data_IF_880420595687
#
_entry.id   IF_880420595687
#
_cell.length_a   1.000
_cell.length_b   1.000
_cell.length_c   1.000
_cell.angle_alpha   90.00
_cell.angle_beta   90.00
_cell.angle_gamma   90.00
#
_symmetry.space_group_name_H-M   'P 1'
#
loop_
_entity.id
_entity.type
_entity.pdbx_description
1 polymer ?
#
# COMPACT_ATOMS: atom_id res chain seq x y z
N UNK A 1 -34.40 45.74 -33.74
CA UNK A 1 -36.16 45.69 -33.85
C UNK A 1 -36.38 44.13 -34.43
N UNK A 2 -37.43 43.83 -33.65
CA UNK A 2 -38.02 42.12 -34.02
C UNK A 2 -36.98 40.95 -33.64
N UNK A 3 -37.05 39.62 -33.32
CA UNK A 3 -37.89 39.53 -32.42
C UNK A 3 -38.99 38.24 -32.64
N UNK A 4 -38.53 36.93 -32.79
CA UNK A 4 -39.59 35.53 -32.75
C UNK A 4 -38.72 34.57 -32.57
N UNK A 5 -38.65 33.30 -31.36
CA UNK A 5 -39.49 33.19 -30.23
C UNK A 5 -40.36 32.30 -30.93
N UNK A 6 -40.31 31.32 -30.67
CA UNK A 6 -41.59 30.04 -30.25
C UNK A 6 -41.31 29.05 -29.73
N UNK A 7 -42.15 29.57 -28.15
CA UNK A 7 -42.04 28.40 -27.37
C UNK A 7 -43.35 28.37 -27.23
N UNK A 8 -44.03 27.06 -27.06
CA UNK A 8 -45.09 26.93 -25.93
C UNK A 8 -45.48 25.26 -26.86
N UNK A 9 -45.42 24.27 -26.04
CA UNK A 9 -46.30 24.03 -24.65
C UNK A 9 -47.88 23.98 -25.23
N UNK A 10 -48.68 22.67 -24.58
CA UNK A 10 -48.99 21.91 -23.63
C UNK A 10 -49.72 20.99 -23.27
N UNK A 11 -50.06 20.23 -22.53
CA UNK A 11 -51.29 19.82 -22.22
C UNK A 11 -52.03 18.33 -22.10
N UNK A 12 -52.24 17.58 -21.48
CA UNK A 12 -53.47 17.90 -19.79
C UNK A 12 -53.11 16.24 -19.53
N UNK A 13 -53.53 16.42 -18.16
CA UNK A 13 -54.00 15.05 -17.11
C UNK A 13 -55.05 14.60 -16.91
N UNK A 14 -55.07 13.44 -16.51
CA UNK A 14 -55.99 13.02 -15.61
C UNK A 14 -55.49 11.67 -15.77
N UNK A 15 -55.71 11.33 -14.05
CA UNK A 15 -56.30 11.10 -12.87
C UNK A 15 -57.32 10.13 -12.04
N UNK A 16 -57.16 10.08 -11.05
CA UNK A 16 -58.67 8.78 -10.33
C UNK A 16 -57.83 7.34 -10.05
N UNK A 17 -57.18 7.05 -8.87
CA UNK A 17 -58.13 6.86 -7.61
C UNK A 17 -58.69 5.82 -7.30
N UNK A 18 -58.63 4.42 -6.49
CA UNK A 18 -59.23 3.84 -5.36
C UNK A 18 -58.89 3.89 -3.88
N UNK A 19 -59.45 3.47 -2.92
CA UNK A 19 -58.71 3.12 -1.84
C UNK A 19 -59.06 2.07 -0.91
N UNK A 20 -58.40 1.93 -0.14
CA UNK A 20 -58.96 1.14 1.26
C UNK A 20 -58.25 0.17 1.88
N UNK A 21 -57.78 -0.37 2.99
CA UNK A 21 -57.76 0.02 4.43
C UNK A 21 -56.74 -0.61 5.68
N UNK A 22 -57.04 -0.18 7.08
CA UNK A 22 -55.94 -0.39 8.04
C UNK A 22 -56.86 -0.18 9.56
N UNK A 23 -57.14 -0.88 10.17
CA UNK A 23 -55.67 -1.46 11.22
C UNK A 23 -55.98 -2.70 11.28
N UNK A 24 -55.48 -4.18 12.30
CA UNK A 24 -54.04 -3.83 13.38
C UNK A 24 -54.39 -4.93 14.68
N UNK A 25 -53.16 -4.28 15.67
CA UNK A 25 -53.77 -5.33 16.50
C UNK A 25 -53.40 -6.80 16.45
N UNK A 26 -52.38 -7.11 17.27
CA UNK A 26 -52.57 -8.65 18.08
C UNK A 26 -51.07 -9.02 18.99
N UNK A 27 -51.52 -8.78 20.49
CA UNK A 27 -50.17 -8.90 21.47
C UNK A 27 -50.14 -10.40 22.19
N UNK A 28 -49.02 -11.07 22.76
CA UNK A 28 -49.01 -12.21 23.40
C UNK A 28 -49.33 -13.50 22.65
N UNK A 29 -48.20 -14.23 23.23
CA UNK A 29 -48.22 -16.12 23.69
C UNK A 29 -47.11 -16.06 23.94
N UNK A 30 -46.93 -16.20 25.68
CA UNK A 30 -45.92 -16.79 26.40
C UNK A 30 -46.00 -18.71 26.37
N UNK A 31 -44.61 -18.69 26.11
CA UNK A 31 -44.86 -20.40 26.74
C UNK A 31 -43.04 -21.08 27.91
N UNK A 32 -43.47 -21.12 28.77
CA UNK A 32 -42.87 -21.45 30.23
C UNK A 32 -42.24 -22.85 30.04
N UNK A 33 -40.94 -23.26 30.28
CA UNK A 33 -40.49 -24.78 30.32
C UNK A 33 -39.77 -24.14 31.94
N UNK A 34 -39.87 -24.31 33.06
CA UNK A 34 -39.20 -24.64 34.35
C UNK A 34 -38.64 -26.06 34.52
N UNK A 35 -37.23 -26.19 34.96
CA UNK A 35 -37.12 -27.33 35.64
C UNK A 35 -36.07 -27.19 36.56
N UNK A 36 -36.12 -27.70 37.62
CA UNK A 36 -35.61 -27.16 38.95
C UNK A 36 -34.39 -28.37 39.26
N UNK A 37 -34.01 -28.37 40.27
CA UNK A 37 -33.03 -28.08 41.58
C UNK A 37 -32.82 -29.91 41.36
N UNK A 38 -30.95 -29.85 41.62
CA UNK A 38 -30.86 -31.31 42.07
C UNK A 38 -29.43 -30.57 42.49
N UNK A 39 -28.78 -31.48 43.56
CA UNK A 39 -27.79 -31.23 44.15
C UNK A 39 -26.81 -32.46 44.88
N UNK A 40 -25.70 -32.11 45.01
CA UNK A 40 -24.54 -32.68 45.97
C UNK A 40 -24.16 -33.84 45.44
N UNK A 41 -23.04 -34.44 44.97
CA UNK A 41 -22.19 -35.45 45.26
C UNK A 41 -20.38 -34.89 44.97
N UNK A 42 -19.75 -34.75 46.33
CA UNK A 42 -18.57 -34.38 46.15
C UNK A 42 -17.68 -35.55 46.12
N UNK A 43 -17.44 -35.55 45.10
CA UNK A 43 -16.25 -37.02 44.47
C UNK A 43 -14.54 -36.25 44.67
N UNK A 44 -13.81 -35.99 45.40
CA UNK A 44 -12.23 -36.24 45.50
C UNK A 44 -11.70 -37.15 44.59
N UNK A 45 -11.69 -36.93 43.80
CA UNK A 45 -11.65 -37.76 42.58
C UNK A 45 -9.55 -37.31 42.63
N UNK A 46 -8.81 -38.60 42.96
CA UNK A 46 -7.23 -38.46 43.19
C UNK A 46 -6.80 -38.85 41.85
N UNK A 47 -6.50 -37.61 40.68
CA UNK A 47 -6.09 -37.56 39.43
C UNK A 47 -4.71 -37.64 39.82
N UNK A 48 -4.21 -38.58 39.40
CA UNK A 48 -2.20 -39.00 39.87
C UNK A 48 -1.71 -37.53 38.95
N UNK A 49 -0.25 -36.84 39.29
CA UNK A 49 0.04 -35.89 38.63
C UNK A 49 1.13 -36.24 37.58
N UNK A 50 0.05 -36.14 36.24
CA UNK A 50 0.61 -36.23 35.14
C UNK A 50 1.49 -34.90 35.22
N UNK A 51 2.70 -35.64 35.04
CA UNK A 51 4.03 -34.82 35.01
C UNK A 51 4.08 -34.31 33.71
N UNK A 52 3.37 -32.83 33.45
CA UNK A 52 3.19 -32.16 32.50
C UNK A 52 4.73 -31.73 31.99
N UNK A 53 4.89 -33.05 30.95
CA UNK A 53 6.17 -32.28 29.95
C UNK A 53 6.24 -30.91 29.39
N UNK A 54 6.52 -30.33 30.04
CA UNK A 54 6.87 -29.11 29.57
C UNK A 54 7.82 -28.80 28.45
N UNK A 55 7.59 -29.48 27.39
CA UNK A 55 8.20 -29.00 26.37
C UNK A 55 9.18 -27.59 25.44
N UNK A 56 9.75 -27.04 26.56
CA UNK A 56 9.87 -25.76 26.23
C UNK A 56 11.44 -26.24 25.10
N UNK A 57 10.21 -26.22 24.16
CA UNK A 57 11.56 -25.85 22.67
C UNK A 57 12.18 -24.66 22.95
N UNK A 58 13.53 -25.12 22.92
CA UNK A 58 14.22 -23.94 22.95
C UNK A 58 14.82 -23.01 21.67
N UNK A 59 13.83 -22.45 21.27
CA UNK A 59 14.03 -21.86 20.81
C UNK A 59 14.87 -20.75 21.05
N UNK A 60 16.45 -20.79 20.17
CA UNK A 60 17.21 -19.54 20.22
C UNK A 60 16.59 -18.16 20.55
N UNK A 61 17.28 -17.63 21.37
CA UNK A 61 16.49 -16.05 21.66
C UNK A 61 16.70 -15.00 20.56
N UNK A 62 17.35 -15.27 19.49
CA UNK A 62 17.66 -14.70 17.80
C UNK A 62 16.44 -15.51 17.16
N UNK A 63 15.73 -16.17 17.22
CA UNK A 63 14.44 -16.55 16.60
C UNK A 63 13.44 -16.04 17.28
N UNK A 64 13.63 -16.08 18.21
CA UNK A 64 12.47 -15.41 19.27
C UNK A 64 12.30 -13.81 18.68
N UNK A 65 13.68 -13.47 18.74
CA UNK A 65 13.21 -11.55 18.40
C UNK A 65 13.27 -11.45 16.48
N UNK A 66 13.33 -12.40 15.95
CA UNK A 66 12.90 -12.53 14.88
C UNK A 66 11.46 -12.44 14.40
N UNK A 67 10.67 -13.08 15.52
CA UNK A 67 9.43 -13.84 15.30
C UNK A 67 8.57 -12.92 16.21
N UNK A 68 9.12 -11.71 16.87
CA UNK A 68 8.08 -10.78 17.61
C UNK A 68 7.59 -9.49 16.54
N UNK A 69 6.51 -9.11 16.60
CA UNK A 69 5.82 -8.29 16.35
C UNK A 69 6.36 -6.75 16.40
N UNK A 70 6.09 -5.98 15.34
CA UNK A 70 6.17 -4.93 15.38
C UNK A 70 5.87 -3.65 15.63
N UNK A 71 5.99 -2.41 16.48
CA UNK A 71 5.08 -1.31 16.65
C UNK A 71 4.99 -0.56 15.28
N UNK A 72 3.63 -0.64 14.40
CA UNK A 72 3.65 0.54 13.55
C UNK A 72 3.55 1.90 14.06
N UNK A 73 3.05 2.35 15.24
CA UNK A 73 2.61 3.66 15.21
C UNK A 73 3.90 4.27 14.99
N UNK A 74 5.04 4.55 14.60
CA UNK A 74 5.91 5.33 14.05
C UNK A 74 6.26 4.95 12.60
N UNK A 75 5.91 3.71 12.01
CA UNK A 75 6.43 3.42 10.79
C UNK A 75 5.72 4.33 9.59
N UNK A 76 5.09 5.58 9.92
CA UNK A 76 4.98 6.16 8.97
C UNK A 76 5.76 6.90 8.08
N UNK A 77 7.10 7.21 9.16
CA UNK A 77 8.37 7.94 8.79
C UNK A 77 8.94 7.23 7.87
N UNK A 78 8.77 5.65 7.81
CA UNK A 78 9.25 4.79 6.65
C UNK A 78 8.93 4.92 5.51
N UNK A 79 7.33 5.03 5.81
CA UNK A 79 6.35 5.07 4.63
C UNK A 79 6.42 6.35 3.94
N UNK A 80 6.99 7.57 4.25
CA UNK A 80 6.86 9.10 4.04
C UNK A 80 8.43 8.60 3.16
N UNK A 81 9.24 8.42 3.78
CA UNK A 81 10.91 7.94 3.10
C UNK A 81 10.40 7.27 1.53
N UNK A 82 9.99 5.96 1.67
CA UNK A 82 9.42 5.14 0.92
C UNK A 82 8.51 6.00 -0.12
N UNK A 83 7.43 6.76 -0.18
CA UNK A 83 7.67 7.65 -0.72
C UNK A 83 8.30 8.40 -1.67
N UNK A 84 9.46 9.41 -1.05
CA UNK A 84 10.61 9.54 -2.04
C UNK A 84 11.38 8.87 -2.67
N UNK A 85 11.81 7.59 -2.56
CA UNK A 85 11.78 6.40 -3.16
C UNK A 85 11.11 6.37 -4.28
N UNK A 86 10.07 5.95 -4.07
CA UNK A 86 9.07 5.86 -5.09
C UNK A 86 9.38 6.87 -6.19
N UNK A 87 9.18 8.14 -5.62
CA UNK A 87 9.40 9.19 -6.75
C UNK A 87 10.57 9.48 -7.64
N UNK A 88 11.55 9.24 -6.91
CA UNK A 88 13.05 9.25 -7.38
C UNK A 88 12.99 8.16 -8.17
N UNK A 89 12.71 6.78 -8.14
CA UNK A 89 12.88 5.78 -8.71
C UNK A 89 11.55 6.10 -10.29
N UNK A 90 10.49 6.53 -10.30
CA UNK A 90 9.86 6.89 -10.91
C UNK A 90 10.15 8.10 -11.70
N UNK A 91 10.64 8.96 -11.24
CA UNK A 91 11.12 10.08 -12.07
C UNK A 91 12.55 9.76 -13.33
N UNK A 92 13.34 8.47 -12.14
CA UNK A 92 14.43 8.14 -13.25
C UNK A 92 14.27 7.20 -14.36
N UNK A 93 13.22 6.34 -13.99
CA UNK A 93 12.80 5.28 -14.90
C UNK A 93 11.80 5.81 -16.31
N UNK A 94 10.95 7.51 -15.93
CA UNK A 94 10.35 8.21 -16.81
C UNK A 94 11.36 8.65 -18.10
N UNK A 95 12.56 9.46 -17.23
CA UNK A 95 13.05 10.16 -17.63
C UNK A 95 14.57 9.46 -18.83
N UNK A 96 14.14 8.19 -18.53
CA UNK A 96 15.29 7.36 -19.21
C UNK A 96 14.78 6.76 -20.17
N UNK A 97 13.32 5.86 -19.90
CA UNK A 97 12.85 4.79 -20.76
C UNK A 97 11.01 4.96 -21.30
N UNK A 98 11.01 6.82 -20.36
CA UNK A 98 9.32 6.72 -21.07
C UNK A 98 8.37 5.93 -20.05
N UNK A 99 8.37 4.91 -19.16
CA UNK A 99 7.39 4.22 -18.64
C UNK A 99 8.09 4.30 -17.11
N UNK A 100 6.71 4.30 -16.07
CA UNK A 100 6.79 4.60 -15.02
C UNK A 100 6.72 3.18 -14.08
N UNK A 101 7.88 2.87 -13.33
CA UNK A 101 8.64 1.65 -12.75
C UNK A 101 6.77 1.47 -12.14
N UNK A 102 6.65 1.99 -11.55
CA UNK A 102 5.34 1.97 -10.36
C UNK A 102 4.03 2.80 -10.23
N UNK A 103 4.34 3.99 -11.09
CA UNK A 103 2.33 4.36 -11.11
C UNK A 103 1.84 3.93 -12.14
N UNK A 104 1.38 2.96 -12.37
CA UNK A 104 0.26 1.97 -13.24
C UNK A 104 -0.85 2.60 -13.87
N UNK A 105 -1.54 3.92 -13.30
CA UNK A 105 -2.13 4.27 -14.22
C UNK A 105 -1.80 4.83 -15.29
N UNK A 106 -0.64 5.64 -15.33
CA UNK A 106 0.02 5.80 -17.03
C UNK A 106 0.33 4.71 -17.86
N UNK A 107 0.84 3.54 -17.55
CA UNK A 107 0.89 2.63 -18.07
C UNK A 107 -0.24 1.60 -18.53
N UNK A 108 -1.65 2.08 -17.85
CA UNK A 108 -2.78 1.08 -18.10
C UNK A 108 -3.26 1.87 -19.51
N UNK A 109 -2.92 3.23 -19.90
CA UNK A 109 -3.10 4.36 -20.64
C UNK A 109 -2.35 4.15 -21.63
N UNK A 110 -1.20 4.33 -21.45
CA UNK A 110 -0.09 3.29 -22.55
C UNK A 110 -0.58 2.29 -23.50
N UNK A 111 -0.84 1.08 -22.41
CA UNK A 111 -1.34 -0.42 -23.23
C UNK A 111 -2.44 0.20 -23.96
N UNK A 112 -3.50 0.95 -23.43
CA UNK A 112 -4.98 1.13 -23.98
C UNK A 112 -4.97 2.14 -25.67
N UNK A 113 -3.61 2.89 -25.47
CA UNK A 113 -3.65 3.39 -26.71
C UNK A 113 -2.47 2.32 -27.38
N UNK A 114 -1.72 1.76 -27.36
CA UNK A 114 -1.48 0.60 -28.00
C UNK A 114 -2.44 0.01 -28.97
N UNK A 115 -3.56 0.17 -28.66
CA UNK A 115 -4.55 -0.64 -29.77
C UNK A 115 -5.20 0.22 -30.52
N UNK A 116 -4.89 1.22 -30.58
CA UNK A 116 -4.88 2.24 -31.80
C UNK A 116 -3.72 2.79 -32.39
N UNK A 117 -2.59 2.26 -32.00
CA UNK A 117 -1.26 2.18 -32.51
C UNK A 117 -0.57 3.72 -32.16
N UNK A 118 -1.02 4.07 -31.03
CA UNK A 118 -0.81 5.23 -30.07
C UNK A 118 0.24 5.32 -28.96
N UNK A 119 1.42 6.46 -28.67
CA UNK A 119 1.68 7.51 -29.40
C UNK A 119 2.45 6.88 -30.98
N UNK A 120 2.79 7.23 -31.68
CA UNK A 120 3.25 7.06 -32.90
C UNK A 120 5.39 6.48 -32.59
N UNK A 121 5.37 7.45 -31.59
CA UNK A 121 6.83 7.56 -31.41
C UNK A 121 6.72 7.59 -29.26
N UNK A 122 7.58 6.96 -28.78
CA UNK A 122 8.09 5.81 -29.01
C UNK A 122 7.56 4.51 -28.92
N UNK A 123 8.11 3.60 -30.21
CA UNK A 123 7.42 2.86 -30.71
C UNK A 123 7.46 1.92 -29.33
N UNK A 124 5.97 0.56 -29.45
CA UNK A 124 5.96 -0.15 -28.27
C UNK A 124 5.83 0.13 -26.79
N UNK A 125 5.79 1.48 -26.13
CA UNK A 125 5.74 2.08 -25.26
C UNK A 125 4.74 1.30 -24.74
N UNK A 126 3.68 0.76 -24.95
CA UNK A 126 2.64 0.17 -24.53
C UNK A 126 3.22 -1.72 -24.25
N UNK A 127 4.29 -1.69 -24.90
CA UNK A 127 4.76 -2.86 -24.63
C UNK A 127 5.85 -3.11 -23.29
N UNK A 128 6.38 -1.90 -22.81
CA UNK A 128 7.32 -1.65 -21.58
C UNK A 128 6.20 -1.70 -20.45
N UNK A 129 5.22 -0.50 -20.82
CA UNK A 129 4.17 -0.64 -19.95
C UNK A 129 3.37 -2.37 -19.90
N UNK A 130 2.82 -2.67 -20.59
CA UNK A 130 2.84 -4.07 -20.03
C UNK A 130 3.31 -5.00 -19.43
N UNK A 131 4.77 -4.67 -19.89
CA UNK A 131 5.13 -5.65 -18.66
C UNK A 131 5.66 -5.00 -17.29
N UNK A 132 5.66 -4.15 -17.21
CA UNK A 132 5.65 -3.40 -16.02
C UNK A 132 4.40 -3.82 -15.13
N UNK A 133 3.40 -3.68 -15.82
CA UNK A 133 1.79 -3.83 -15.19
C UNK A 133 1.86 -4.59 -14.59
N UNK A 134 2.38 -6.00 -15.57
CA UNK A 134 1.89 -7.26 -15.56
C UNK A 134 3.10 -8.18 -14.07
N UNK A 135 4.06 -7.40 -14.19
CA UNK A 135 5.12 -7.53 -12.99
C UNK A 135 4.13 -7.34 -11.69
N UNK A 136 4.09 -5.44 -11.74
CA UNK A 136 3.53 -5.47 -10.42
C UNK A 136 2.10 -6.18 -10.04
N UNK A 137 1.05 -6.34 -10.75
CA UNK A 137 0.25 -7.25 -10.31
C UNK A 137 0.72 -8.45 -9.96
N UNK A 138 1.69 -9.19 -10.04
CA UNK A 138 2.20 -10.52 -9.93
C UNK A 138 2.94 -10.84 -8.76
N UNK A 139 3.98 -9.59 -8.90
CA UNK A 139 4.64 -9.01 -7.71
C UNK A 139 3.49 -8.56 -6.40
N UNK A 140 2.44 -7.50 -6.37
CA UNK A 140 1.33 -7.66 -5.63
C UNK A 140 0.97 -9.12 -5.07
N UNK A 141 0.68 -9.89 -5.57
CA UNK A 141 0.13 -11.25 -5.17
C UNK A 141 0.98 -11.99 -4.39
N UNK A 142 2.49 -12.02 -5.14
CA UNK A 142 3.50 -12.50 -4.11
C UNK A 142 3.73 -12.55 -2.88
N UNK A 143 4.31 -10.65 -2.59
CA UNK A 143 4.55 -9.87 -1.10
C UNK A 143 3.31 -10.19 -0.25
N UNK A 144 1.76 -10.43 -1.09
CA UNK A 144 0.60 -10.52 -0.10
C UNK A 144 0.88 -12.03 0.52
N UNK A 145 0.95 -13.02 -0.40
CA UNK A 145 1.31 -14.21 -0.20
C UNK A 145 2.29 -14.52 1.00
N UNK A 146 3.46 -13.88 0.83
CA UNK A 146 4.83 -13.73 1.78
C UNK A 146 4.38 -13.35 3.35
N UNK A 147 3.53 -12.48 3.23
CA UNK A 147 3.37 -11.67 4.40
C UNK A 147 2.15 -12.59 4.90
N UNK A 148 1.43 -13.20 4.60
CA UNK A 148 0.21 -14.07 5.21
C UNK A 148 0.90 -15.57 5.31
N UNK A 149 1.84 -16.17 4.48
CA UNK A 149 2.67 -16.90 5.29
C UNK A 149 3.22 -17.12 6.79
N UNK A 150 4.10 -15.78 6.72
CA UNK A 150 4.94 -15.35 7.77
C UNK A 150 4.61 -14.31 8.63
N UNK A 151 3.37 -13.97 9.15
CA UNK A 151 2.71 -13.11 9.59
C UNK A 151 3.32 -11.73 9.11
N UNK A 152 2.23 -10.61 8.42
CA UNK A 152 2.68 -9.53 8.29
C UNK A 152 3.49 -8.26 9.14
N UNK A 153 2.66 -8.97 10.43
CA UNK A 153 3.75 -7.58 11.42
C UNK A 153 5.06 -8.47 11.88
N UNK A 154 5.12 -9.38 11.61
CA UNK A 154 6.49 -9.87 12.31
C UNK A 154 7.80 -9.04 11.92
N UNK A 155 9.04 -8.93 12.71
CA UNK A 155 10.47 -8.46 12.31
C UNK A 155 10.71 -9.10 10.81
N UNK A 156 10.71 -10.57 11.24
CA UNK A 156 11.57 -10.98 10.47
C UNK A 156 10.59 -10.99 8.93
N UNK A 157 9.43 -10.54 8.80
CA UNK A 157 8.49 -10.77 7.35
C UNK A 157 8.65 -9.22 6.98
N UNK A 158 8.66 -8.14 8.04
CA UNK A 158 8.92 -7.00 6.94
C UNK A 158 10.26 -6.50 6.66
N UNK A 159 11.80 -7.39 7.44
CA UNK A 159 12.79 -7.09 7.25
C UNK A 159 13.07 -8.20 5.84
N UNK A 160 12.60 -8.68 5.92
CA UNK A 160 12.69 -9.75 4.23
C UNK A 160 12.23 -9.25 3.47
N UNK A 161 11.05 -8.09 3.29
CA UNK A 161 10.09 -7.90 2.69
C UNK A 161 10.39 -6.70 2.05
N UNK A 162 11.51 -5.88 2.92
CA UNK A 162 12.12 -4.68 2.43
C UNK A 162 13.32 -5.08 1.77
N UNK A 163 14.19 -6.21 2.65
CA UNK A 163 15.39 -6.61 2.09
C UNK A 163 15.31 -7.29 0.47
N UNK A 164 14.28 -8.10 0.20
CA UNK A 164 13.97 -8.10 -1.21
C UNK A 164 13.56 -7.23 -1.93
N UNK A 165 12.96 -6.41 -1.65
CA UNK A 165 12.79 -4.89 -2.19
C UNK A 165 14.30 -4.11 -2.80
N UNK A 166 15.52 -4.24 -1.54
CA UNK A 166 16.27 -3.39 -1.41
C UNK A 166 17.64 -4.26 -3.08
N UNK A 167 17.01 -6.07 -2.24
CA UNK A 167 17.75 -6.38 -3.48
C UNK A 167 17.87 -6.47 -5.10
N UNK A 168 16.38 -6.31 -5.33
CA UNK A 168 16.21 -5.64 -6.71
C UNK A 168 16.50 -4.37 -7.09
N UNK A 169 16.50 -3.19 -6.11
CA UNK A 169 17.30 -2.19 -6.42
C UNK A 169 18.60 -2.19 -6.56
N UNK A 170 19.62 -2.82 -5.64
CA UNK A 170 20.90 -3.40 -6.28
C UNK A 170 21.18 -3.92 -7.34
N UNK A 171 20.54 -5.15 -8.07
CA UNK A 171 20.70 -5.91 -8.95
C UNK A 171 20.14 -4.74 -10.19
N UNK A 172 19.10 -3.95 -10.23
CA UNK A 172 19.10 -3.08 -10.95
C UNK A 172 19.71 -1.78 -11.15
N UNK A 173 20.21 -1.32 -10.45
CA UNK A 173 21.43 -0.06 -10.09
C UNK A 173 22.89 -0.60 -10.78
N UNK A 174 23.03 -1.92 -10.26
CA UNK A 174 24.92 -3.13 -11.14
C UNK A 174 24.34 -2.98 -12.39
N UNK A 175 22.92 -3.69 -13.35
CA UNK A 175 23.16 -3.71 -14.51
C UNK A 175 23.12 -2.31 -15.13
N UNK A 176 22.69 -1.45 -14.76
CA UNK A 176 22.76 -0.08 -15.14
C UNK A 176 23.72 0.67 -15.24
N UNK A 177 24.50 -0.05 -14.17
CA UNK A 177 26.18 0.70 -13.75
C UNK A 177 27.10 -0.34 -14.93
N UNK A 178 26.89 -1.48 -15.07
CA UNK A 178 27.50 -2.65 -15.24
C UNK A 178 27.29 -1.49 -17.04
N UNK A 179 26.96 -0.89 -17.70
CA UNK A 179 26.68 -0.59 -18.86
C UNK A 179 25.64 -1.18 -20.41
N UNK A 180 24.96 -2.20 -19.07
CA UNK A 180 23.87 -3.38 -20.48
C UNK A 180 23.16 -2.95 -20.82
N UNK A 181 22.99 -1.92 -20.08
CA UNK A 181 21.48 -0.67 -20.42
C UNK A 181 22.02 0.48 -20.68
N UNK A 182 21.46 1.37 -21.58
CA UNK A 182 21.44 2.57 -21.80
C UNK A 182 21.53 3.52 -20.78
N UNK A 183 22.17 4.29 -20.14
CA UNK A 183 21.68 5.44 -19.43
C UNK A 183 20.92 6.96 -19.91
N UNK A 184 21.31 6.74 -20.47
CA UNK A 184 20.83 8.12 -21.44
C UNK A 184 19.33 7.99 -21.76
N UNK A 185 18.50 9.00 -21.85
CA UNK A 185 16.83 9.20 -22.72
C UNK A 185 17.31 8.91 -23.68
N UNK A 186 15.93 7.82 -23.97
CA UNK A 186 15.77 7.02 -25.17
C UNK A 186 15.41 7.88 -26.54
N UNK A 187 16.10 8.08 -27.46
CA UNK A 187 15.37 8.82 -28.54
C UNK A 187 14.56 8.34 -29.04
N UNK A 188 12.99 8.94 -28.96
CA UNK A 188 11.77 8.09 -29.35
C UNK A 188 11.77 7.29 -31.01
N UNK A 189 12.59 7.70 -31.60
CA UNK A 189 13.29 7.07 -33.58
C UNK A 189 13.70 5.92 -32.88
N UNK A 190 14.68 5.72 -31.88
CA UNK A 190 15.08 4.44 -32.15
C UNK A 190 14.47 2.86 -31.75
N UNK A 191 15.20 1.93 -32.14
CA UNK A 191 14.46 0.85 -32.55
C UNK A 191 14.78 0.14 -30.38
N UNK A 192 13.99 -0.44 -30.12
CA UNK A 192 13.89 -0.47 -28.43
C UNK A 192 14.81 -1.49 -28.03
N UNK A 193 15.19 -0.54 -27.01
CA UNK A 193 16.61 -1.88 -26.19
C UNK A 193 16.04 -2.73 -25.38
N UNK A 194 15.85 -3.88 -25.70
CA UNK A 194 14.45 -4.95 -24.74
C UNK A 194 15.71 -4.99 -23.47
N UNK A 195 16.97 -4.60 -23.42
CA UNK A 195 17.58 -4.87 -21.95
C UNK A 195 16.99 -3.55 -21.16
N UNK A 196 16.54 -2.76 -21.70
CA UNK A 196 15.63 -1.75 -20.40
C UNK A 196 14.28 -2.11 -19.09
N UNK A 197 13.98 -3.68 -20.04
CA UNK A 197 12.71 -4.47 -18.98
C UNK A 197 13.22 -5.19 -18.01
N UNK A 198 14.78 -5.39 -17.85
CA UNK A 198 15.56 -5.73 -16.49
C UNK A 198 15.52 -4.85 -15.46
N UNK A 199 15.71 -3.55 -15.62
CA UNK A 199 15.44 -2.50 -14.35
C UNK A 199 14.10 -2.05 -14.32
N UNK A 200 13.33 -2.06 -15.72
CA UNK A 200 12.13 -1.71 -15.28
C UNK A 200 10.89 -2.76 -14.39
N UNK A 201 11.19 -3.92 -14.89
CA UNK A 201 10.68 -5.40 -13.70
C UNK A 201 10.87 -5.49 -12.41
N UNK A 202 12.55 -5.14 -12.40
CA UNK A 202 13.12 -5.17 -11.26
C UNK A 202 12.06 -4.00 -9.84
N UNK A 203 12.71 -2.88 -10.84
CA UNK A 203 12.08 -1.56 -9.88
C UNK A 203 9.89 -1.62 -9.92
N UNK A 204 9.99 -2.46 -10.92
CA UNK A 204 8.14 -2.28 -10.58
C UNK A 204 7.85 -3.42 -9.77
N UNK A 205 8.73 -4.77 -9.35
CA UNK A 205 8.97 -5.82 -8.20
C UNK A 205 9.06 -5.02 -6.85
N UNK A 206 9.53 -4.06 -6.97
CA UNK A 206 10.08 -3.74 -5.55
C UNK A 206 9.16 -2.80 -5.61
N UNK A 207 8.06 -1.49 -6.51
CA UNK A 207 7.10 -1.02 -5.76
C UNK A 207 5.94 -1.63 -5.48
N UNK A 208 5.98 -2.97 -5.75
CA UNK A 208 4.60 -3.59 -5.48
C UNK A 208 4.47 -3.84 -4.10
N UNK A 209 6.06 -4.47 -3.37
CA UNK A 209 6.07 -4.67 -2.11
C UNK A 209 6.25 -3.31 -1.43
N UNK A 210 6.18 -2.47 -1.63
CA UNK A 210 6.10 -1.04 -1.26
C UNK A 210 4.52 -0.90 -0.90
N UNK A 211 4.07 -0.69 -1.43
CA UNK A 211 2.50 -0.85 -1.74
C UNK A 211 1.94 -1.40 -0.59
N UNK A 212 2.05 -2.85 -0.76
CA UNK A 212 1.97 -4.14 0.19
C UNK A 212 2.13 -4.02 1.48
N UNK A 213 3.43 -3.59 1.91
CA UNK A 213 4.01 -3.09 2.90
C UNK A 213 3.28 -1.77 3.49
N UNK A 214 2.66 -0.39 2.81
CA UNK A 214 2.18 0.34 3.25
C UNK A 214 0.26 -0.35 3.55
N UNK A 215 -0.16 -1.03 3.60
CA UNK A 215 -1.22 -1.84 3.70
C UNK A 215 -0.88 -2.63 4.71
N UNK A 216 0.34 -3.36 4.76
CA UNK A 216 0.05 -4.11 6.31
C UNK A 216 0.23 -3.15 7.52
N UNK A 217 1.00 -2.24 7.35
CA UNK A 217 1.36 -1.29 8.55
C UNK A 217 0.15 -0.63 8.65
N UNK A 218 -1.32 -0.71 8.01
CA UNK A 218 -2.47 -0.33 8.15
C UNK A 218 -2.74 1.60 8.28
N UNK A 219 -1.15 2.06 7.62
CA UNK A 219 -1.48 3.29 7.09
C UNK A 219 -1.94 4.00 5.68
N UNK A 220 -3.09 3.50 5.33
CA UNK A 220 -4.07 3.59 4.33
C UNK A 220 -4.19 4.89 3.69
N UNK A 221 -4.19 6.20 4.05
CA UNK A 221 -3.55 7.42 4.13
C UNK A 221 -2.25 7.40 3.22
N UNK A 222 -1.65 6.58 3.86
CA UNK A 222 0.05 6.58 2.66
C UNK A 222 0.06 5.79 1.66
N UNK A 223 -0.44 5.98 0.52
CA UNK A 223 -0.45 5.26 -0.70
C UNK A 223 0.89 5.61 -1.03
N UNK A 224 2.31 4.49 -1.16
CA UNK A 224 3.26 5.20 -1.20
C UNK A 224 3.85 5.57 -2.35
N UNK A 225 3.07 5.44 -3.88
CA UNK A 225 2.81 5.47 -5.31
C UNK A 225 1.81 6.01 -5.95
N UNK A 226 0.32 6.27 -5.21
CA UNK A 226 -0.42 6.40 -5.74
C UNK A 226 -0.97 7.61 -4.99
N UNK A 227 -0.64 9.06 -5.84
CA UNK A 227 -0.79 10.48 -5.52
C UNK A 227 -2.29 10.62 -5.43
N UNK A 228 -3.14 10.59 -6.79
CA UNK A 228 -4.46 11.40 -6.94
C UNK A 228 -5.38 10.89 -5.71
N UNK A 229 -5.33 9.69 -5.35
CA UNK A 229 -6.73 9.40 -4.22
C UNK A 229 -6.09 10.62 -2.55
N UNK A 230 -4.87 10.09 -2.70
CA UNK A 230 -4.27 10.84 -1.22
C UNK A 230 -4.76 12.18 -1.37
N UNK A 231 -4.37 13.16 -2.44
CA UNK A 231 -5.04 14.67 -2.94
C UNK A 231 -6.26 15.10 -2.33
N UNK A 232 -7.06 13.82 -2.98
CA UNK A 232 -8.15 14.12 -3.22
C UNK A 232 -9.04 13.98 -1.85
N UNK A 233 -8.28 12.91 -1.26
CA UNK A 233 -8.72 12.82 0.92
C UNK A 233 -8.14 14.13 1.50
N UNK A 234 -7.20 14.74 0.83
CA UNK A 234 -6.61 15.81 1.40
C UNK A 234 -7.47 17.10 1.68
N UNK A 235 -8.06 16.99 0.38
CA UNK A 235 -9.39 18.51 0.25
C UNK A 235 -10.07 18.45 0.45
N UNK A 236 -10.89 16.92 0.51
CA UNK A 236 -11.97 16.41 1.50
C UNK A 236 -12.11 16.81 2.45
N UNK A 237 -10.58 16.61 3.14
CA UNK A 237 -10.80 16.17 5.22
C UNK A 237 -11.37 17.85 5.90
N UNK A 238 -12.24 17.65 6.29
CA UNK A 238 -12.60 18.67 7.10
C UNK A 238 -12.64 19.33 8.11
N UNK A 239 -11.13 18.59 8.70
CA UNK A 239 -9.99 19.11 9.66
C UNK A 239 -9.03 19.53 8.90
N UNK A 240 -8.62 19.58 7.49
CA UNK A 240 -7.56 20.05 6.99
C UNK A 240 -6.96 21.47 7.64
N UNK A 241 -7.91 22.33 7.84
CA UNK A 241 -7.53 24.05 8.56
C UNK A 241 -7.37 24.15 9.86
N UNK A 242 -7.93 22.66 11.04
CA UNK A 242 -7.57 22.18 12.05
C UNK A 242 -6.39 22.39 12.80
N UNK A 243 -6.55 23.74 13.37
CA UNK A 243 -5.31 23.58 14.69
C UNK A 243 -5.44 23.23 16.04
N UNK A 244 -4.51 22.92 16.97
CA UNK A 244 -2.81 22.98 16.47
C UNK A 244 -2.59 21.69 15.39
N UNK A 245 -1.07 22.16 14.88
CA UNK A 245 -0.81 20.51 14.02
C UNK A 245 -0.82 19.20 14.27
N UNK A 246 -0.95 19.09 15.76
CA UNK A 246 -0.98 18.16 16.18
C UNK A 246 -2.49 17.15 16.09
N UNK A 247 -3.38 18.09 15.82
CA UNK A 247 -5.01 17.97 16.22
C UNK A 247 -5.55 17.30 15.12
N UNK A 248 -4.66 16.80 13.30
CA UNK A 248 -5.00 15.75 12.66
C UNK A 248 -3.97 15.31 12.05
N UNK A 249 -3.18 13.83 12.40
CA UNK A 249 -2.13 13.70 12.14
C UNK A 249 -2.14 12.55 10.73
N UNK A 250 -3.29 12.63 10.34
CA UNK A 250 -3.88 12.10 8.82
C UNK A 250 -3.34 12.90 7.91
N UNK A 251 -3.96 14.15 8.33
CA UNK A 251 -3.77 15.16 7.33
C UNK A 251 -1.92 15.38 7.12
N UNK A 252 -1.46 15.04 8.14
CA UNK A 252 0.25 15.51 8.39
C UNK A 252 0.92 14.94 7.64
N UNK A 253 0.40 13.56 7.54
CA UNK A 253 0.99 11.95 6.70
C UNK A 253 1.18 12.55 5.27
N UNK A 254 -0.46 12.79 5.28
CA UNK A 254 -0.88 12.79 3.97
C UNK A 254 0.12 14.03 2.91
N UNK A 255 -0.11 15.05 3.60
CA UNK A 255 1.12 16.01 3.24
C UNK A 255 2.30 15.62 3.27
N UNK A 256 3.52 15.24 3.85
CA UNK A 256 4.39 14.77 3.63
C UNK A 256 4.80 13.25 2.87
N UNK A 257 3.73 12.96 2.65
CA UNK A 257 3.81 11.80 1.88
C UNK A 257 3.98 12.10 0.25
N UNK A 258 3.00 13.62 -0.14
CA UNK A 258 2.90 14.02 -1.39
C UNK A 258 4.35 14.85 -1.43
N UNK A 259 4.63 15.97 -0.66
CA UNK A 259 5.65 16.26 -0.50
C UNK A 259 6.82 15.37 -0.78
N UNK A 260 7.31 14.27 -0.07
CA UNK A 260 8.23 13.49 -0.20
C UNK A 260 8.14 12.49 -1.69
N UNK A 261 7.31 12.22 -1.89
CA UNK A 261 7.28 11.75 -3.57
C UNK A 261 7.61 12.68 -4.58
N UNK A 262 7.11 14.02 -4.64
CA UNK A 262 7.20 15.24 -5.51
C UNK A 262 8.66 15.51 -5.22
N UNK A 263 9.48 15.69 -3.85
CA UNK A 263 10.72 15.81 -4.11
C UNK A 263 11.77 15.35 -4.50
N UNK A 264 11.17 13.47 -4.38
CA UNK A 264 11.76 12.97 -5.33
C UNK A 264 12.13 12.61 -6.54
N UNK A 265 11.26 13.20 -7.10
CA UNK A 265 10.77 13.44 -8.54
C UNK A 265 11.89 14.44 -9.15
N UNK A 266 11.55 15.51 -7.67
CA UNK A 266 12.81 16.41 -8.41
C UNK A 266 14.00 16.36 -8.35
N UNK A 267 13.92 15.26 -7.10
CA UNK A 267 15.63 14.96 -7.17
C UNK A 267 16.00 14.03 -8.29
N UNK A 268 14.99 13.33 -8.90
CA UNK A 268 15.47 12.72 -10.29
C UNK A 268 15.90 13.70 -11.14
N UNK A 269 15.01 14.99 -11.53
CA UNK A 269 15.36 15.81 -12.81
C UNK A 269 16.10 16.62 -12.16
N UNK A 270 16.88 16.53 -11.10
CA UNK A 270 18.13 17.03 -10.87
C UNK A 270 19.28 16.27 -11.17
N UNK A 271 19.26 15.25 -10.25
CA UNK A 271 20.34 14.23 -10.14
C UNK A 271 20.89 13.90 -12.16
N UNK A 272 19.46 13.33 -12.95
CA UNK A 272 19.26 12.83 -14.01
C UNK A 272 20.37 14.11 -15.11
N UNK A 273 20.83 15.78 -14.73
CA UNK A 273 21.57 16.79 -15.36
C UNK A 273 23.13 16.50 -14.89
N UNK A 274 23.25 16.40 -13.55
CA UNK A 274 24.41 16.19 -12.61
C UNK A 274 25.31 14.72 -12.81
N UNK A 275 24.73 13.70 -12.54
CA UNK A 275 25.22 12.43 -12.30
C UNK A 275 24.85 11.33 -13.23
N UNK A 276 25.24 10.15 -12.91
CA UNK A 276 24.78 8.97 -13.69
C UNK A 276 23.62 8.75 -13.40
N UNK A 277 22.70 8.07 -14.07
CA UNK A 277 21.31 7.07 -13.55
C UNK A 277 21.54 6.35 -12.67
N UNK A 278 22.50 5.76 -12.85
CA UNK A 278 23.36 4.54 -11.72
C UNK A 278 23.54 4.89 -10.38
N UNK A 279 23.93 6.35 -10.63
CA UNK A 279 24.47 6.70 -9.42
C UNK A 279 23.07 7.61 -8.42
N UNK A 280 22.00 7.43 -9.24
CA UNK A 280 20.77 7.72 -8.85
C UNK A 280 20.23 6.42 -7.94
N UNK A 281 20.37 5.93 -8.82
CA UNK A 281 19.41 4.53 -8.18
C UNK A 281 20.49 3.90 -7.08
N UNK A 282 21.57 3.98 -6.66
CA UNK A 282 22.47 3.80 -5.63
C UNK A 282 21.82 4.59 -4.52
N UNK A 283 21.82 5.80 -4.79
CA UNK A 283 21.11 6.70 -3.92
C UNK A 283 19.38 5.99 -3.39
N UNK A 284 18.73 5.30 -4.39
CA UNK A 284 17.48 4.42 -3.88
C UNK A 284 17.65 3.23 -2.75
N UNK A 285 19.10 2.41 -3.87
CA UNK A 285 19.16 1.50 -2.77
C UNK A 285 19.80 1.91 -1.50
N UNK A 286 20.29 3.12 -0.92
CA UNK A 286 21.39 3.78 0.08
C UNK A 286 19.80 3.70 1.13
N UNK A 287 18.86 4.36 0.67
CA UNK A 287 17.59 4.92 1.17
C UNK A 287 16.85 3.52 2.03
N UNK A 288 16.36 2.77 0.56
CA UNK A 288 15.95 1.72 1.39
C UNK A 288 16.66 0.42 1.65
N UNK A 289 17.95 0.38 1.70
CA UNK A 289 19.01 -0.14 2.78
C UNK A 289 18.73 0.13 4.31
N UNK A 290 18.77 1.70 4.34
CA UNK A 290 18.81 2.31 5.72
C UNK A 290 17.33 1.93 6.08
N UNK A 291 16.27 2.04 5.54
CA UNK A 291 15.08 1.37 5.68
C UNK A 291 14.69 -0.22 6.33
N UNK A 292 15.22 -0.95 5.37
CA UNK A 292 15.77 -2.23 5.62
C UNK A 292 16.40 -2.63 7.00
N UNK A 293 17.66 -1.99 7.55
CA UNK A 293 18.69 -2.07 8.28
C UNK A 293 17.74 -1.15 9.86
N UNK A 294 17.23 -0.51 9.70
CA UNK A 294 16.24 0.11 10.67
C UNK A 294 14.73 -1.00 11.53
N UNK A 295 14.56 -1.58 10.80
CA UNK A 295 13.67 -2.98 10.87
C UNK A 295 14.12 -3.46 11.94
N UNK A 296 15.12 -3.80 11.54
CA UNK A 296 16.30 -4.85 12.95
C UNK A 296 16.12 -4.35 14.27
N UNK A 297 16.49 -2.93 14.40
CA UNK A 297 16.19 -2.08 15.69
C UNK A 297 14.92 -1.79 16.36
N UNK A 298 14.13 -1.80 15.45
CA UNK A 298 12.69 -1.10 15.73
C UNK A 298 11.87 -1.79 16.51
N UNK A 299 10.94 -0.98 17.04
CA UNK A 299 10.57 -0.80 18.63
C UNK A 299 9.03 -2.71 18.47
N UNK A 300 8.95 -3.14 19.45
CA UNK A 300 8.43 -4.57 19.70
C UNK A 300 6.74 -3.96 20.38
N UNK A 301 5.89 -4.71 19.86
CA UNK A 301 4.48 -4.37 20.07
C UNK A 301 4.33 -4.44 21.66
N UNK A 302 4.21 -3.61 21.97
CA UNK A 302 4.27 -3.69 23.96
C UNK A 302 2.54 -4.02 24.26
N UNK A 303 2.70 -5.31 24.69
CA UNK A 303 1.09 -6.05 25.46
C UNK A 303 1.28 -5.28 27.00
N UNK A 304 1.24 -3.99 26.90
CA UNK A 304 0.71 -3.12 27.81
C UNK A 304 -0.83 -2.86 27.90
N UNK A 305 -1.89 -4.23 27.64
CA UNK A 305 -3.50 -3.85 27.61
C UNK A 305 -4.01 -4.72 28.37
N UNK A 306 -3.69 -5.39 29.49
CA UNK A 306 -4.71 -6.24 30.35
C UNK A 306 -5.60 -4.91 31.01
N UNK A 307 -6.95 -4.68 30.17
CA UNK A 307 -8.10 -3.96 31.14
C UNK A 307 -7.91 -3.78 32.79
N UNK A 308 -7.69 -2.93 33.26
CA UNK A 308 -8.32 -2.78 34.75
C UNK A 308 -9.58 -3.38 34.90
N UNK A 309 -9.98 -4.27 35.64
CA UNK A 309 -10.99 -4.56 36.10
C UNK A 309 -11.15 -4.12 37.11
N UNK A 310 -12.03 -2.53 36.86
CA UNK A 310 -12.53 -1.35 37.94
C UNK A 310 -13.90 -2.53 38.67
N UNK A 311 -13.05 -2.32 40.22
CA UNK A 311 -14.23 -3.08 40.95
C UNK A 311 -14.94 -2.43 41.44
N UNK A 312 -16.01 -2.84 41.20
CA UNK A 312 -17.60 -2.09 41.84
C UNK A 312 -17.85 -1.67 43.63
N UNK A 313 -17.83 -0.62 43.52
CA UNK A 313 -18.01 0.42 45.17
C UNK A 313 -18.82 1.29 44.48
#
# INVERSE_FOLDING_TARGET
MNTSRRSLSSATTEEGNETKNVPGDGVQRSRTASVERGSNVLYSENVPSATGSSYHSSRSKIAEYFLVELDPRRADIILIVCGFVGGLVDGLSFNAWGSFSSMQTGNTVFIALGASGQPEYPAYLWAKSLIALTVFLCSNLFFIHLARALNPLRRSTLIMSFGIQTAALIVAASVVQAGIVSPKPEDPRAPIEWMQIIPITLLAFQAAGQIVASRLLAFDEIPTVVVTTLLCDLLVDLKLYTRPWSANPKRNRRIAAFLALFLGAMTAGGLSKTTSMASSLWLAVALKGTITLSWFVWKETSESGTPKQDSPV
#
